data_IF_908011697698
#
_entry.id   IF_908011697698
#
_cell.length_a   1.000
_cell.length_b   1.000
_cell.length_c   1.000
_cell.angle_alpha   90.00
_cell.angle_beta   90.00
_cell.angle_gamma   90.00
#
_symmetry.space_group_name_H-M   'P 1'
#
loop_
_entity.id
_entity.type
_entity.pdbx_description
1 polymer ?
#
# COMPACT_ATOMS: atom_id res chain seq x y z
N UNK A 1 4.33 -41.91 5.49
CA UNK A 1 3.08 -41.75 5.21
C UNK A 1 2.38 -43.07 4.15
N UNK A 2 1.07 -43.60 4.62
CA UNK A 2 0.90 -44.72 3.92
C UNK A 2 -0.34 -44.67 2.80
N UNK A 3 -1.10 -43.60 2.51
CA UNK A 3 -1.94 -43.09 1.34
C UNK A 3 -1.69 -43.01 0.22
N UNK A 4 -1.64 -43.50 -0.70
CA UNK A 4 -1.40 -42.75 -2.51
C UNK A 4 -2.54 -41.96 -2.49
N UNK A 5 -3.80 -42.41 -2.71
CA UNK A 5 -5.11 -41.26 -2.31
C UNK A 5 -5.91 -41.22 -1.61
N UNK A 6 -6.03 -40.57 -0.50
CA UNK A 6 -7.15 -40.54 0.28
C UNK A 6 -8.29 -39.78 0.31
N UNK A 7 -9.42 -40.04 0.29
CA UNK A 7 -10.63 -38.51 0.23
C UNK A 7 -11.58 -39.00 1.20
N UNK A 8 -11.65 -38.64 2.48
CA UNK A 8 -12.57 -38.55 3.54
C UNK A 8 -13.79 -37.19 3.40
N UNK A 9 -14.82 -37.77 3.64
CA UNK A 9 -15.80 -36.81 3.55
C UNK A 9 -16.42 -36.57 5.63
N UNK A 10 -15.98 -35.36 5.80
CA UNK A 10 -16.22 -35.22 7.20
C UNK A 10 -18.09 -34.86 6.92
N UNK A 11 -18.93 -34.90 7.72
CA UNK A 11 -20.16 -35.07 8.17
C UNK A 11 -19.81 -33.35 9.52
N UNK A 12 -21.01 -32.65 9.58
CA UNK A 12 -21.12 -31.25 10.66
C UNK A 12 -20.90 -31.38 11.50
N UNK A 13 -21.12 -32.62 12.14
CA UNK A 13 -20.59 -32.74 13.25
C UNK A 13 -19.92 -33.37 14.02
N UNK A 14 -20.08 -35.03 14.33
CA UNK A 14 -19.04 -35.71 14.72
C UNK A 14 -18.55 -36.69 13.57
N UNK A 15 -17.34 -37.12 14.33
CA UNK A 15 -16.70 -37.67 12.85
C UNK A 15 -16.18 -39.20 13.42
N UNK A 16 -16.52 -40.16 13.58
CA UNK A 16 -15.64 -41.57 13.49
C UNK A 16 -14.63 -41.87 12.38
N UNK A 17 -13.99 -42.22 13.00
CA UNK A 17 -12.75 -43.26 12.31
C UNK A 17 -12.01 -44.19 12.68
N UNK A 18 -12.59 -45.12 11.87
CA UNK A 18 -12.83 -46.86 12.47
C UNK A 18 -11.64 -47.35 11.42
N UNK A 19 -11.12 -47.94 12.21
CA UNK A 19 -10.07 -49.66 11.14
C UNK A 19 -9.02 -49.66 11.93
N UNK A 20 -8.23 -50.67 11.73
CA UNK A 20 -7.11 -51.86 12.05
C UNK A 20 -6.11 -50.90 12.85
N UNK A 21 -5.07 -51.51 13.47
CA UNK A 21 -3.94 -51.17 13.93
C UNK A 21 -3.09 -51.09 12.74
N UNK A 22 -2.51 -49.76 12.28
CA UNK A 22 -1.57 -49.07 11.45
C UNK A 22 -2.56 -48.83 9.83
N UNK A 23 -3.43 -49.27 9.80
CA UNK A 23 -4.32 -48.42 8.78
C UNK A 23 -3.97 -47.10 8.48
N UNK A 24 -3.49 -46.06 8.92
CA UNK A 24 -3.06 -44.86 8.82
C UNK A 24 -4.65 -44.03 9.50
N UNK A 25 -4.84 -44.18 10.44
CA UNK A 25 -5.80 -43.28 10.99
C UNK A 25 -5.29 -42.16 11.63
N UNK A 26 -4.35 -42.39 12.29
CA UNK A 26 -3.59 -40.92 12.72
C UNK A 26 -2.84 -40.00 11.61
N UNK A 27 -2.65 -40.80 10.45
CA UNK A 27 -2.04 -40.26 9.25
C UNK A 27 -2.86 -39.17 8.94
N UNK A 28 -4.48 -39.00 9.15
CA UNK A 28 -5.31 -38.25 8.49
C UNK A 28 -5.44 -36.37 9.67
N UNK A 29 -5.46 -37.02 10.93
CA UNK A 29 -5.13 -36.23 12.11
C UNK A 29 -3.85 -35.22 11.86
N UNK A 30 -2.68 -36.33 11.31
CA UNK A 30 -1.35 -35.76 10.57
C UNK A 30 -1.58 -34.52 9.35
N UNK A 31 -2.21 -35.28 8.75
CA UNK A 31 -1.75 -34.54 7.70
C UNK A 31 -3.51 -33.27 7.92
N UNK A 32 -4.48 -33.61 8.32
CA UNK A 32 -5.19 -31.95 8.91
C UNK A 32 -4.63 -30.72 9.39
N UNK A 33 -3.59 -31.29 10.86
CA UNK A 33 -2.76 -30.35 11.56
C UNK A 33 -1.79 -29.67 10.45
N UNK A 34 -0.93 -30.50 9.78
CA UNK A 34 -0.19 -29.95 8.66
C UNK A 34 -0.44 -29.39 7.31
N UNK A 35 -1.65 -29.40 6.98
CA UNK A 35 -2.65 -29.14 5.93
C UNK A 35 -2.89 -27.50 7.16
N UNK A 36 -3.23 -27.31 7.92
CA UNK A 36 -3.41 -26.03 8.98
C UNK A 36 -2.27 -25.20 9.55
N UNK A 37 -1.19 -26.03 8.64
CA UNK A 37 0.35 -24.99 9.27
C UNK A 37 0.38 -25.40 10.58
N UNK A 38 0.13 -26.09 10.94
CA UNK A 38 1.23 -26.84 12.05
C UNK A 38 2.07 -27.49 12.03
N UNK A 39 3.17 -27.35 12.86
CA UNK A 39 4.70 -28.18 12.88
C UNK A 39 4.70 -29.38 12.89
N UNK A 40 5.93 -29.80 11.88
CA UNK A 40 5.58 -31.42 11.44
C UNK A 40 6.20 -31.99 13.14
N UNK A 41 6.98 -31.20 13.90
CA UNK A 41 7.66 -32.05 15.10
C UNK A 41 6.18 -31.81 16.02
N UNK A 42 5.20 -30.89 16.43
CA UNK A 42 4.36 -31.47 17.02
C UNK A 42 3.04 -32.23 16.47
N UNK A 43 3.06 -32.99 15.30
CA UNK A 43 2.20 -34.38 15.38
C UNK A 43 2.99 -35.42 15.71
N UNK A 44 4.68 -35.59 16.42
CA UNK A 44 5.22 -36.62 16.78
C UNK A 44 5.57 -37.71 15.65
N UNK A 45 5.03 -37.63 14.85
CA UNK A 45 4.91 -38.41 13.31
C UNK A 45 6.13 -38.38 12.38
N UNK A 46 6.65 -37.10 12.58
CA UNK A 46 7.59 -36.86 11.33
C UNK A 46 8.74 -35.40 11.84
N UNK A 47 9.98 -35.21 12.16
CA UNK A 47 10.98 -34.79 12.40
C UNK A 47 11.18 -33.04 11.47
N UNK A 48 10.75 -33.64 10.48
CA UNK A 48 10.39 -32.99 8.93
C UNK A 48 9.08 -33.24 7.86
N UNK A 49 9.31 -32.21 6.81
CA UNK A 49 7.88 -32.26 6.39
C UNK A 49 8.24 -33.72 5.09
N UNK A 50 9.65 -33.52 4.45
CA UNK A 50 10.16 -34.45 3.42
C UNK A 50 9.31 -36.33 4.36
N UNK A 51 9.61 -36.14 5.77
CA UNK A 51 9.18 -37.61 6.14
C UNK A 51 7.76 -38.43 6.46
N UNK A 52 6.54 -37.33 5.77
CA UNK A 52 5.39 -37.28 5.76
C UNK A 52 5.10 -37.50 3.98
N UNK A 53 5.77 -37.50 3.30
CA UNK A 53 6.16 -37.92 1.73
C UNK A 53 5.89 -39.83 2.05
N UNK A 54 4.77 -40.11 1.31
CA UNK A 54 4.71 -41.48 0.90
C UNK A 54 6.22 -41.84 0.45
N UNK A 55 7.12 -43.25 1.19
CA UNK A 55 7.80 -44.15 0.62
C UNK A 55 7.70 -43.89 -0.92
N UNK A 56 8.67 -43.94 -1.95
CA UNK A 56 9.14 -44.08 -3.17
C UNK A 56 7.70 -42.28 -3.89
N UNK A 57 7.45 -41.75 -3.34
CA UNK A 57 7.27 -40.98 -3.80
C UNK A 57 7.89 -39.75 -3.79
N UNK A 58 7.81 -38.30 -4.71
CA UNK A 58 8.57 -37.46 -4.38
C UNK A 58 7.40 -35.88 -3.94
N UNK A 59 6.00 -36.30 -3.85
CA UNK A 59 5.58 -35.02 -3.09
C UNK A 59 4.32 -35.57 -2.43
N UNK A 60 3.78 -34.79 -1.39
CA UNK A 60 2.24 -35.43 -1.10
C UNK A 60 2.01 -33.82 -1.12
N UNK A 61 0.38 -33.58 -1.10
CA UNK A 61 -0.84 -32.44 -1.57
C UNK A 61 -1.40 -33.19 -0.49
N UNK A 62 -2.14 -32.26 0.67
CA UNK A 62 -3.10 -32.59 1.03
C UNK A 62 -4.01 -31.15 0.82
N UNK A 63 -5.36 -31.41 0.98
CA UNK A 63 -6.30 -30.49 0.62
C UNK A 63 -7.68 -30.22 1.56
N UNK A 64 -7.93 -29.30 2.37
CA UNK A 64 -9.04 -29.38 3.25
C UNK A 64 -9.78 -28.58 2.91
N UNK A 65 -11.10 -28.66 2.76
CA UNK A 65 -12.18 -27.77 2.61
C UNK A 65 -13.13 -27.09 3.83
N UNK A 66 -12.72 -26.34 4.18
CA UNK A 66 -13.22 -25.43 5.47
C UNK A 66 -14.75 -24.83 4.87
N UNK A 67 -16.00 -25.11 5.65
CA UNK A 67 -16.89 -24.37 5.46
C UNK A 67 -16.96 -23.15 5.78
N UNK A 68 -17.61 -22.06 4.74
CA UNK A 68 -17.37 -20.72 5.25
C UNK A 68 -18.77 -20.01 4.55
N UNK A 69 -19.74 -20.71 5.86
CA UNK A 69 -21.22 -20.11 5.94
C UNK A 69 -21.68 -19.29 7.08
N UNK A 70 -23.03 -18.53 6.87
CA UNK A 70 -23.57 -17.96 8.31
C UNK A 70 -22.76 -16.36 8.42
N UNK A 71 -23.30 -15.79 9.00
CA UNK A 71 -23.33 -14.58 10.02
C UNK A 71 -21.86 -14.67 9.96
N UNK A 72 -20.83 -15.33 10.16
CA UNK A 72 -19.27 -15.55 10.53
C UNK A 72 -19.02 -15.74 9.96
N UNK A 73 -18.93 -15.70 8.20
CA UNK A 73 -18.77 -16.19 7.26
C UNK A 73 -17.13 -15.23 7.15
N UNK A 74 -15.93 -16.21 7.14
CA UNK A 74 -14.73 -15.09 6.29
C UNK A 74 -14.51 -14.75 5.26
N UNK A 75 -14.70 -13.03 5.11
CA UNK A 75 -14.59 -12.86 3.88
C UNK A 75 -15.70 -13.68 2.77
N UNK A 76 -16.81 -13.45 3.13
CA UNK A 76 -17.48 -14.26 2.08
C UNK A 76 -17.78 -14.22 0.50
N UNK A 77 -17.93 -12.60 0.21
CA UNK A 77 -17.58 -11.75 -1.23
C UNK A 77 -16.33 -12.57 -1.83
N UNK A 78 -15.14 -13.04 -1.20
CA UNK A 78 -14.31 -13.37 -2.02
C UNK A 78 -13.99 -14.84 -2.00
N UNK A 79 -14.49 -15.79 -0.89
CA UNK A 79 -14.08 -17.19 -0.81
C UNK A 79 -15.37 -18.28 -1.41
N UNK A 80 -16.61 -17.40 -1.51
CA UNK A 80 -17.61 -17.76 -1.33
C UNK A 80 -18.07 -19.00 0.08
N UNK A 81 -19.06 -19.66 -0.23
CA UNK A 81 -19.64 -20.85 0.86
C UNK A 81 -18.33 -21.83 1.29
N UNK A 82 -17.56 -21.59 0.65
CA UNK A 82 -15.66 -23.25 0.61
C UNK A 82 -14.94 -22.09 0.53
N UNK A 83 -14.04 -23.00 1.64
CA UNK A 83 -12.63 -22.19 1.71
C UNK A 83 -11.87 -23.13 1.00
N UNK A 84 -11.11 -23.52 -0.02
CA UNK A 84 -10.42 -24.75 -0.21
C UNK A 84 -8.86 -24.75 0.16
N UNK A 85 -7.98 -25.07 1.43
CA UNK A 85 -6.69 -24.90 1.48
C UNK A 85 -5.59 -25.90 1.25
N UNK A 86 -4.79 -25.99 0.42
CA UNK A 86 -3.61 -26.93 -0.43
C UNK A 86 -2.99 -26.58 -0.07
N UNK A 87 -1.77 -27.88 0.88
CA UNK A 87 -0.79 -27.70 1.05
C UNK A 87 0.50 -28.74 0.24
N UNK A 88 0.92 -28.52 -0.47
CA UNK A 88 2.37 -28.99 -1.65
C UNK A 88 3.51 -29.37 -0.68
N UNK A 89 3.35 -30.47 -0.25
CA UNK A 89 5.17 -30.88 0.19
C UNK A 89 5.94 -32.09 -0.92
N UNK A 90 7.36 -31.38 -1.01
CA UNK A 90 8.22 -32.12 -2.06
C UNK A 90 9.26 -32.30 -1.66
N UNK A 91 10.05 -33.38 -2.32
CA UNK A 91 10.97 -33.91 -1.68
C UNK A 91 12.31 -33.29 -1.45
N UNK A 92 12.03 -32.42 -2.28
CA UNK A 92 13.47 -31.25 -2.59
C UNK A 92 13.51 -29.74 -1.52
N UNK A 93 12.26 -29.82 -0.74
CA UNK A 93 12.32 -28.97 0.13
C UNK A 93 11.30 -27.70 -0.22
N UNK A 94 10.75 -27.69 -1.70
CA UNK A 94 9.55 -26.65 -2.04
C UNK A 94 8.24 -26.95 -1.01
N UNK A 95 7.93 -26.12 -0.13
CA UNK A 95 6.77 -26.68 0.17
C UNK A 95 5.59 -25.43 0.08
N UNK A 96 4.39 -25.42 -0.48
CA UNK A 96 3.86 -23.83 -0.52
C UNK A 96 2.41 -24.17 -0.31
N UNK A 97 1.69 -23.26 -0.39
CA UNK A 97 0.42 -23.19 0.24
C UNK A 97 -0.30 -22.51 -1.45
N UNK A 98 -1.64 -23.10 -1.54
CA UNK A 98 -2.57 -22.19 -2.20
C UNK A 98 -3.84 -22.10 -1.52
N UNK A 99 -4.56 -21.07 -1.42
CA UNK A 99 -5.84 -20.78 -0.57
C UNK A 99 -7.02 -20.42 -1.99
N UNK A 100 -7.92 -21.40 -1.53
CA UNK A 100 -8.20 -21.38 -3.03
C UNK A 100 -9.92 -21.18 -2.41
N UNK A 101 -11.02 -20.18 -3.74
CA UNK A 101 -12.36 -19.92 -3.56
C UNK A 101 -12.64 -21.34 -4.15
N UNK A 102 -14.66 -21.15 -3.56
CA UNK A 102 -15.33 -22.61 -3.89
C UNK A 102 -15.21 -22.97 -5.47
N UNK A 103 -14.61 -21.92 -6.00
CA UNK A 103 -14.82 -22.25 -7.83
C UNK A 103 -13.32 -22.87 -7.77
N UNK A 104 -12.52 -23.02 -7.15
CA UNK A 104 -11.37 -22.89 -7.12
C UNK A 104 -10.19 -22.28 -7.70
N UNK A 105 -10.95 -21.33 -7.69
CA UNK A 105 -9.37 -19.86 -8.02
C UNK A 105 -8.79 -19.66 -6.68
N UNK A 106 -7.28 -19.40 -6.83
CA UNK A 106 -6.16 -19.55 -6.23
C UNK A 106 -6.47 -17.64 -5.85
N UNK A 107 -6.63 -17.83 -4.94
CA UNK A 107 -6.80 -16.15 -3.89
C UNK A 107 -5.52 -15.67 -3.26
N UNK A 108 -4.64 -16.95 -2.46
CA UNK A 108 -3.50 -16.47 -2.06
C UNK A 108 -2.69 -17.66 -1.84
N UNK A 109 -1.17 -17.64 -1.96
CA UNK A 109 -0.35 -18.93 -1.11
C UNK A 109 0.39 -18.29 -0.08
N UNK A 110 0.07 -17.09 0.72
CA UNK A 110 0.47 -16.52 1.61
C UNK A 110 0.29 -17.12 3.38
N UNK A 111 1.49 -17.35 4.35
CA UNK A 111 1.16 -17.51 5.57
C UNK A 111 0.39 -16.98 6.23
N UNK A 112 -0.09 -15.87 5.98
CA UNK A 112 -0.76 -14.40 6.55
C UNK A 112 -1.89 -14.85 6.37
N UNK A 113 -2.56 -15.21 5.36
CA UNK A 113 -3.76 -15.46 4.97
C UNK A 113 -4.20 -16.48 6.00
N UNK A 114 -3.29 -17.72 5.22
CA UNK A 114 -3.66 -18.84 6.73
C UNK A 114 -4.11 -18.78 7.69
N UNK A 115 -3.27 -17.97 8.10
CA UNK A 115 -3.43 -17.65 9.97
C UNK A 115 -4.67 -16.59 10.25
N UNK A 116 -4.91 -15.43 9.33
CA UNK A 116 -6.12 -14.99 9.60
C UNK A 116 -7.33 -15.87 9.29
N UNK A 117 -7.25 -16.73 8.48
CA UNK A 117 -8.26 -17.78 8.26
C UNK A 117 -8.77 -18.65 9.81
N UNK A 118 -7.44 -19.24 9.95
CA UNK A 118 -7.74 -19.94 11.35
C UNK A 118 -7.90 -19.21 12.30
N UNK A 119 -7.35 -17.83 12.73
CA UNK A 119 -7.60 -16.78 13.75
C UNK A 119 -8.99 -16.95 13.86
N UNK A 120 -10.05 -16.44 12.66
CA UNK A 120 -10.99 -16.11 12.60
C UNK A 120 -12.45 -17.34 12.49
N UNK A 121 -11.53 -18.29 12.40
CA UNK A 121 -12.27 -19.84 12.76
C UNK A 121 -12.12 -20.05 13.86
N UNK A 122 -11.11 -19.59 14.67
CA UNK A 122 -10.54 -19.85 15.85
C UNK A 122 -9.77 -21.16 16.18
N UNK A 123 -9.34 -21.79 15.04
CA UNK A 123 -8.61 -23.19 14.77
C UNK A 123 -7.49 -23.00 14.73
N UNK A 124 -7.05 -23.44 16.24
CA UNK A 124 -5.67 -23.68 17.06
C UNK A 124 -4.93 -24.95 16.77
N UNK A 125 -4.23 -25.38 15.89
CA UNK A 125 -3.31 -26.18 15.77
C UNK A 125 -2.38 -26.68 16.63
N UNK A 126 -1.77 -25.99 17.16
CA UNK A 126 -0.90 -26.13 18.26
C UNK A 126 -1.28 -26.04 19.19
N UNK A 127 -2.70 -26.22 19.91
CA UNK A 127 -3.39 -25.90 21.33
C UNK A 127 -3.25 -27.63 21.46
N UNK A 128 -2.85 -28.49 22.27
CA UNK A 128 -3.42 -29.91 22.42
C UNK A 128 -4.82 -29.90 22.84
N UNK A 129 -5.41 -29.16 23.07
CA UNK A 129 -6.62 -29.34 24.17
C UNK A 129 -7.88 -29.58 22.68
N UNK A 130 -7.07 -28.53 21.36
CA UNK A 130 -7.95 -28.88 20.21
C UNK A 130 -7.81 -30.17 19.13
N UNK A 131 -5.95 -30.53 19.20
CA UNK A 131 -5.45 -31.55 18.32
C UNK A 131 -4.72 -32.23 19.50
N UNK A 132 -5.82 -33.17 20.36
CA UNK A 132 -4.89 -34.12 20.75
C UNK A 132 -4.37 -35.39 20.00
N UNK A 133 -2.96 -35.43 19.85
CA UNK A 133 -2.08 -36.39 19.58
C UNK A 133 -2.36 -37.53 20.29
N UNK A 134 -2.14 -38.96 19.81
CA UNK A 134 -2.10 -39.67 20.73
C UNK A 134 -0.57 -39.57 21.75
N UNK A 135 0.06 -39.42 21.27
CA UNK A 135 1.87 -39.60 22.52
C UNK A 135 1.37 -38.29 23.57
N UNK A 136 0.91 -36.28 22.96
CA UNK A 136 0.17 -35.48 23.66
C UNK A 136 -0.52 -36.28 24.98
N UNK A 137 -1.45 -37.41 24.24
CA UNK A 137 -2.77 -37.91 25.09
C UNK A 137 -1.78 -38.91 26.56
N UNK A 138 -0.92 -39.60 26.40
CA UNK A 138 -0.21 -39.79 27.09
C UNK A 138 0.84 -39.59 27.61
N UNK A 139 1.93 -38.42 27.21
CA UNK A 139 2.48 -37.87 27.71
C UNK A 139 1.64 -36.95 29.06
N UNK A 140 0.03 -36.13 28.57
CA UNK A 140 -0.50 -35.75 29.87
C UNK A 140 -0.57 -36.52 31.01
N UNK A 141 -1.30 -37.94 30.44
CA UNK A 141 -1.69 -39.03 31.55
C UNK A 141 -0.32 -38.81 32.45
N UNK A 142 0.62 -39.72 31.68
CA UNK A 142 1.26 -40.72 32.50
C UNK A 142 3.01 -40.23 32.86
N UNK A 143 3.14 -39.01 32.19
CA UNK A 143 4.34 -38.20 32.65
C UNK A 143 4.60 -36.73 32.09
N UNK A 144 3.57 -36.01 32.93
CA UNK A 144 3.55 -34.67 33.32
C UNK A 144 3.72 -34.24 35.01
N UNK A 145 4.65 -33.55 35.20
CA UNK A 145 5.14 -32.58 36.32
C UNK A 145 3.73 -31.69 36.54
N UNK A 146 3.70 -31.87 37.62
CA UNK A 146 2.81 -30.50 38.34
C UNK A 146 3.16 -28.76 37.39
N UNK A 147 4.41 -29.01 37.32
CA UNK A 147 4.31 -27.60 36.23
C UNK A 147 4.18 -27.97 34.84
N UNK A 148 4.37 -29.14 34.22
CA UNK A 148 3.91 -28.92 33.00
C UNK A 148 2.45 -29.43 33.00
N UNK A 149 1.45 -29.79 33.34
CA UNK A 149 0.14 -29.70 33.68
C UNK A 149 -0.43 -28.36 33.75
N UNK A 150 0.14 -27.12 34.34
CA UNK A 150 -0.43 -25.83 34.11
C UNK A 150 0.26 -25.25 33.44
N UNK A 151 1.34 -25.55 32.67
CA UNK A 151 1.55 -25.05 31.54
C UNK A 151 0.87 -25.87 30.62
N UNK A 152 0.09 -26.66 30.42
CA UNK A 152 -0.76 -27.56 28.87
C UNK A 152 -2.06 -26.40 29.62
N UNK A 153 -2.51 -26.59 30.84
CA UNK A 153 -3.15 -25.98 31.22
C UNK A 153 -3.39 -24.68 30.15
N UNK A 154 -2.77 -23.62 30.91
CA UNK A 154 -2.38 -22.02 30.38
C UNK A 154 -2.41 -22.12 29.41
N UNK A 155 -1.71 -23.09 28.11
CA UNK A 155 -1.55 -23.28 26.88
C UNK A 155 -2.95 -23.46 26.46
N UNK A 156 -3.79 -24.74 27.26
CA UNK A 156 -5.10 -25.24 26.60
C UNK A 156 -6.23 -23.87 26.94
N UNK A 157 -5.81 -23.27 28.29
CA UNK A 157 -7.03 -22.44 27.76
C UNK A 157 -6.67 -20.62 27.48
N UNK A 158 -5.27 -20.74 26.61
CA UNK A 158 -5.33 -19.62 25.88
C UNK A 158 -4.52 -18.32 26.64
N UNK A 159 -4.76 -18.82 28.26
CA UNK A 159 -3.84 -17.60 28.78
C UNK A 159 -2.51 -17.40 29.28
N UNK A 160 -1.56 -17.84 28.26
CA UNK A 160 -0.35 -17.73 27.55
C UNK A 160 -0.41 -16.55 27.01
N UNK A 161 -1.36 -17.20 26.13
CA UNK A 161 -1.25 -16.31 24.61
C UNK A 161 -1.74 -14.04 25.39
N UNK A 162 -2.92 -14.41 25.70
CA UNK A 162 -3.42 -13.35 26.50
C UNK A 162 -2.23 -12.83 27.06
N UNK A 163 -1.24 -13.03 28.46
CA UNK A 163 -0.54 -12.87 29.11
C UNK A 163 0.75 -11.77 27.89
N UNK A 164 1.21 -12.94 27.31
CA UNK A 164 2.23 -12.10 26.09
C UNK A 164 1.80 -10.89 25.24
N UNK A 165 -0.24 -10.95 24.37
CA UNK A 165 -0.66 -9.84 24.12
C UNK A 165 -0.61 -8.44 25.02
N UNK A 166 -1.31 -8.67 26.14
CA UNK A 166 -1.09 -7.64 27.10
C UNK A 166 -0.04 -7.14 27.36
N UNK A 167 1.55 -7.84 27.12
CA UNK A 167 2.60 -7.02 27.42
C UNK A 167 3.07 -6.57 26.28
N UNK A 168 2.99 -7.09 24.82
CA UNK A 168 3.10 -6.12 23.62
C UNK A 168 2.46 -4.77 23.50
N UNK A 169 1.08 -4.87 23.95
CA UNK A 169 0.25 -3.57 23.73
C UNK A 169 0.47 -2.81 25.43
N UNK A 170 1.39 -2.97 26.19
CA UNK A 170 1.93 -2.55 27.34
C UNK A 170 3.30 -1.88 26.45
N UNK A 171 3.55 -2.59 26.07
CA UNK A 171 4.92 -1.75 25.17
C UNK A 171 4.92 -0.93 24.18
N UNK A 172 3.85 -1.34 23.40
CA UNK A 172 3.04 -0.67 22.30
C UNK A 172 2.66 0.96 23.14
N UNK A 173 2.09 0.76 23.97
CA UNK A 173 1.29 2.13 24.61
C UNK A 173 2.45 2.62 25.20
N UNK A 174 3.14 1.86 25.53
CA UNK A 174 4.67 3.11 26.55
C UNK A 174 5.18 3.73 25.23
N UNK A 175 5.94 2.91 24.02
CA UNK A 175 6.17 3.27 22.84
C UNK A 175 5.22 4.86 22.22
N UNK A 176 4.17 4.59 22.03
CA UNK A 176 3.46 5.37 21.49
C UNK A 176 3.30 6.71 22.42
N UNK A 177 3.18 6.82 23.64
CA UNK A 177 3.54 7.51 24.80
C UNK A 177 4.44 8.56 24.66
N UNK A 178 5.71 7.62 24.14
CA UNK A 178 7.35 8.48 24.22
C UNK A 178 6.98 9.36 23.19
N UNK A 179 6.87 8.38 22.11
CA UNK A 179 6.29 9.60 20.42
C UNK A 179 5.34 10.71 20.80
N UNK A 180 4.27 10.46 21.09
CA UNK A 180 3.49 11.62 21.24
C UNK A 180 4.01 12.68 22.21
N UNK A 181 4.66 12.04 23.70
CA UNK A 181 5.63 13.59 24.02
C UNK A 181 6.95 14.16 23.38
N UNK A 182 7.41 13.53 22.79
CA UNK A 182 8.25 14.01 21.27
C UNK A 182 8.13 15.08 20.57
N UNK A 183 7.11 14.16 19.72
CA UNK A 183 6.15 15.12 18.84
C UNK A 183 5.03 16.49 19.27
N UNK A 184 5.05 16.44 20.88
CA UNK A 184 4.07 17.66 21.13
C UNK A 184 5.35 18.49 21.41
N UNK A 185 6.24 17.80 22.04
CA UNK A 185 8.03 19.24 22.42
C UNK A 185 8.40 19.38 21.33
N UNK A 186 8.42 19.19 19.74
CA UNK A 186 8.69 19.48 18.61
C UNK A 186 7.80 20.04 17.92
N UNK A 187 6.56 20.20 18.21
CA UNK A 187 5.38 20.82 17.64
C UNK A 187 5.36 22.62 17.53
N UNK A 188 6.07 23.03 18.59
CA UNK A 188 5.97 24.70 18.26
C UNK A 188 7.32 25.38 17.72
N UNK A 189 8.23 24.16 17.82
CA UNK A 189 9.36 24.91 16.41
C UNK A 189 8.96 24.51 15.38
N UNK A 190 8.42 23.67 15.00
CA UNK A 190 7.80 23.27 13.34
C UNK A 190 6.91 24.61 13.17
N UNK A 191 5.97 25.08 14.59
CA UNK A 191 5.13 26.00 14.24
C UNK A 191 5.75 27.45 13.83
N UNK A 192 7.09 27.58 14.26
CA UNK A 192 7.57 28.64 14.49
C UNK A 192 8.40 28.62 12.94
N UNK A 193 8.78 27.96 12.84
CA UNK A 193 9.33 27.46 11.03
C UNK A 193 8.45 28.04 9.85
N UNK A 194 7.09 26.97 10.32
CA UNK A 194 6.16 26.95 9.34
C UNK A 194 5.45 28.50 9.34
N UNK A 195 5.75 29.58 10.58
CA UNK A 195 5.48 30.71 10.46
C UNK A 195 6.26 31.74 9.88
N UNK A 196 7.81 31.60 9.83
CA UNK A 196 9.01 32.62 9.31
C UNK A 196 8.84 31.97 7.97
N UNK A 197 8.87 30.84 7.45
CA UNK A 197 8.79 30.61 5.95
C UNK A 197 7.43 31.47 5.47
N UNK A 198 5.83 31.37 6.15
CA UNK A 198 4.56 31.92 5.46
C UNK A 198 5.02 33.25 5.19
N UNK A 199 5.75 34.01 6.14
CA UNK A 199 5.92 35.33 6.09
C UNK A 199 6.99 36.01 5.11
N UNK A 200 8.03 34.82 5.04
CA UNK A 200 9.20 34.91 3.67
C UNK A 200 8.29 35.00 2.37
N UNK A 201 7.34 33.66 2.00
CA UNK A 201 6.63 33.76 1.27
C UNK A 201 5.86 34.75 0.53
N UNK A 202 5.04 35.79 1.66
CA UNK A 202 4.40 36.76 1.66
C UNK A 202 5.43 37.85 1.28
N UNK A 203 6.40 37.94 1.38
CA UNK A 203 7.59 38.79 1.01
C UNK A 203 7.51 38.99 -0.24
N UNK A 204 8.03 37.62 -0.69
CA UNK A 204 8.22 37.12 -1.75
C UNK A 204 7.17 37.53 -3.13
N UNK A 205 6.37 36.99 -2.76
CA UNK A 205 4.54 37.45 -3.27
C UNK A 205 4.60 39.23 -3.65
N UNK A 206 4.65 39.76 -2.65
CA UNK A 206 4.80 41.16 -3.09
C UNK A 206 5.77 41.58 -3.62
N UNK A 207 6.90 40.95 -3.76
CA UNK A 207 8.26 41.36 -4.69
C UNK A 207 7.97 41.30 -5.61
N UNK A 208 6.92 40.14 -6.19
CA UNK A 208 6.98 39.62 -7.53
C UNK A 208 5.91 40.99 -8.46
N UNK A 209 4.99 41.02 -7.35
CA UNK A 209 4.13 41.79 -7.88
C UNK A 209 4.10 43.47 -8.33
N UNK A 210 5.35 43.79 -7.58
CA UNK A 210 6.12 45.11 -7.59
C UNK A 210 7.30 45.18 -9.13
N UNK A 211 7.19 43.66 -9.48
CA UNK A 211 8.80 43.57 -10.61
C UNK A 211 7.13 43.11 -11.68
N UNK A 212 6.15 43.20 -12.12
CA UNK A 212 5.18 43.00 -12.55
C UNK A 212 5.02 44.60 -13.01
N UNK A 213 4.67 45.22 -11.86
CA UNK A 213 4.05 46.61 -11.82
C UNK A 213 5.16 47.41 -12.61
N UNK A 214 6.76 47.03 -12.32
CA UNK A 214 7.44 48.00 -12.85
C UNK A 214 7.90 47.34 -14.07
N UNK A 215 7.31 46.52 -14.83
CA UNK A 215 7.85 45.87 -15.66
C UNK A 215 6.32 46.86 -16.89
N UNK A 216 5.29 46.48 -16.29
CA UNK A 216 4.49 47.81 -16.58
C UNK A 216 4.15 48.89 -16.83
N UNK A 217 5.18 49.58 -16.38
CA UNK A 217 5.46 50.91 -16.03
C UNK A 217 6.99 51.42 -17.06
N UNK A 218 7.84 50.35 -17.08
CA UNK A 218 8.18 51.00 -18.31
C UNK A 218 8.15 50.53 -19.80
N UNK A 219 7.08 49.52 -19.96
CA UNK A 219 6.71 49.53 -21.51
C UNK A 219 5.30 50.83 -21.46
N UNK A 220 4.97 51.43 -20.35
CA UNK A 220 4.24 52.28 -20.58
C UNK A 220 5.17 53.59 -20.46
N UNK A 221 6.10 53.60 -20.35
CA UNK A 221 7.03 54.80 -20.57
C UNK A 221 7.75 54.49 -21.72
N UNK A 222 7.98 53.65 -22.11
CA UNK A 222 8.41 53.06 -24.38
C UNK A 222 7.60 53.89 -24.82
N UNK A 223 5.90 53.30 -24.83
CA UNK A 223 5.13 53.96 -25.52
C UNK A 223 4.49 55.43 -25.16
N UNK A 224 4.90 56.15 -23.80
CA UNK A 224 4.92 57.48 -23.78
C UNK A 224 5.70 58.44 -25.04
N UNK A 225 6.90 57.45 -24.86
CA UNK A 225 8.29 58.18 -25.91
C UNK A 225 8.04 58.08 -27.29
N UNK A 226 7.16 56.70 -27.74
CA UNK A 226 7.05 56.64 -29.13
C UNK A 226 5.81 57.74 -29.31
N UNK A 227 4.66 58.21 -28.21
CA UNK A 227 3.20 59.04 -28.46
C UNK A 227 4.15 60.57 -28.68
N UNK A 228 4.90 60.62 -27.97
CA UNK A 228 5.89 61.87 -28.14
C UNK A 228 6.72 62.07 -29.48
N UNK A 229 7.29 61.54 -30.05
CA UNK A 229 7.98 61.51 -31.23
C UNK A 229 6.37 60.89 -32.36
N UNK A 230 5.61 60.49 -32.24
CA UNK A 230 4.77 60.64 -33.61
C UNK A 230 4.30 61.92 -33.48
N UNK A 231 4.10 62.81 -32.26
CA UNK A 231 3.63 64.16 -32.13
C UNK A 231 4.44 64.78 -33.06
N UNK A 232 5.90 64.97 -32.77
CA UNK A 232 6.95 65.49 -33.52
C UNK A 232 6.52 65.60 -34.58
N UNK A 233 6.86 63.86 -35.29
CA UNK A 233 6.10 63.92 -36.76
C UNK A 233 5.36 64.72 -36.99
N UNK A 234 3.73 64.47 -36.95
CA UNK A 234 2.80 65.43 -37.54
C UNK A 234 3.20 66.21 -37.36
N UNK A 235 3.76 67.47 -36.38
CA UNK A 235 3.95 69.04 -36.42
C UNK A 235 4.78 68.79 -37.35
N UNK A 236 6.15 68.30 -37.95
CA UNK A 236 6.80 68.31 -38.83
C UNK A 236 5.98 68.12 -40.07
N UNK A 237 5.44 67.04 -40.44
CA UNK A 237 4.46 66.77 -42.15
C UNK A 237 3.56 68.26 -41.91
N UNK A 238 2.92 68.63 -40.61
CA UNK A 238 2.03 69.72 -40.81
C UNK A 238 2.59 71.14 -40.95
N UNK A 239 4.13 71.52 -41.05
CA UNK A 239 4.82 72.68 -40.70
C UNK A 239 5.69 72.02 -42.70
N UNK A 240 5.75 70.55 -43.07
CA UNK A 240 5.85 70.42 -44.27
C UNK A 240 4.71 70.34 -45.51
N UNK A 241 3.36 70.52 -45.07
CA UNK A 241 2.78 70.77 -46.09
C UNK A 241 2.48 72.08 -46.14
N UNK A 242 2.22 73.00 -44.76
CA UNK A 242 2.66 74.44 -45.21
C UNK A 242 3.40 75.09 -46.38
N UNK A 243 4.78 74.74 -45.90
CA UNK A 243 5.90 74.94 -47.13
C UNK A 243 5.79 74.26 -48.29
N UNK A 244 5.37 73.02 -48.53
CA UNK A 244 4.89 72.80 -49.66
C UNK A 244 3.67 73.34 -50.35
N UNK A 245 2.86 74.05 -49.54
CA UNK A 245 1.84 74.89 -50.08
C UNK A 245 2.07 76.31 -50.43
N UNK A 246 3.25 77.08 -50.03
CA UNK A 246 3.85 78.07 -50.10
C UNK A 246 4.92 77.87 -51.39
N UNK A 247 5.31 76.68 -51.67
CA UNK A 247 6.48 76.59 -53.04
C UNK A 247 6.08 77.17 -54.20
N UNK A 248 4.56 76.26 -54.94
CA UNK A 248 4.02 76.76 -55.91
C UNK A 248 3.91 78.95 -55.92
N UNK A 249 3.67 79.04 -55.15
CA UNK A 249 3.57 80.57 -55.12
C UNK A 249 5.19 81.48 -54.90
N UNK A 250 5.93 80.75 -54.34
CA UNK A 250 7.50 80.96 -54.70
C UNK A 250 8.25 80.47 -55.65
N UNK A 251 7.64 79.47 -56.46
CA UNK A 251 7.87 79.45 -58.21
C UNK A 251 7.39 80.02 -58.85
N UNK A 252 6.39 80.59 -58.40
CA UNK A 252 5.21 81.60 -60.01
C UNK A 252 6.34 82.74 -59.19
N UNK A 253 6.73 83.03 -58.41
CA UNK A 253 7.44 84.73 -58.44
C UNK A 253 8.64 84.23 -58.90
N UNK A 254 9.39 83.14 -58.14
CA UNK A 254 10.41 83.03 -59.34
C UNK A 254 10.68 83.00 -60.70
N UNK A 255 9.79 82.03 -61.28
CA UNK A 255 9.35 82.39 -62.67
C UNK A 255 8.94 83.78 -63.48
N UNK A 256 8.37 84.42 -63.05
CA UNK A 256 7.97 85.69 -62.73
C UNK A 256 9.29 86.98 -62.63
N UNK A 257 10.45 86.99 -61.99
CA UNK A 257 11.58 87.31 -62.02
C UNK A 257 12.02 86.80 -63.46
N UNK A 258 12.61 85.53 -63.42
CA UNK A 258 13.25 85.26 -64.46
C UNK A 258 12.74 85.46 -66.13
N UNK A 259 11.39 85.74 -66.01
CA UNK A 259 10.38 86.24 -67.12
C UNK A 259 10.87 87.41 -67.28
N UNK A 260 10.69 88.36 -66.20
CA UNK A 260 11.44 89.87 -66.47
C UNK A 260 12.83 90.31 -66.72
N UNK A 261 13.99 89.18 -66.33
CA UNK A 261 15.05 89.59 -66.65
C UNK A 261 15.01 89.05 -68.16
N UNK A 262 14.22 88.36 -68.59
CA UNK A 262 14.18 87.78 -69.87
C UNK A 262 14.00 88.99 -70.97
N UNK A 263 13.13 89.81 -70.27
CA UNK A 263 12.00 90.95 -71.02
C UNK A 263 13.45 91.94 -71.20
N UNK A 264 14.14 92.93 -70.42
CA UNK A 264 15.09 92.74 -70.35
C UNK A 264 16.46 92.86 -70.98
N UNK A 265 16.45 91.77 -72.06
CA UNK A 265 17.62 91.60 -72.76
C UNK A 265 17.53 91.25 -74.26
N UNK A 266 16.27 92.14 -74.84
CA UNK A 266 16.13 92.25 -76.29
C UNK A 266 15.30 93.92 -76.30
#
# INVERSE_FOLDING_TARGET
>A
MCHKFLKVQFGPKINFIIGHNGSGKSAILTGITVCLGGKANVTNRASNLKSLIREGANVAQITLRLRNRGEDAFRHEIYGDLIIIERRITCDGSNGYKIKTHDGKIVSGKREELNAILDHMAIQVDNPMNVLSQDTARQFLHSSSPDDKYKFFMKGTQLTQLSEDYELIRESIETTRNIIKYKKEALPDLFKEAKEAEVKYKDMRRARELELTVTSLKNQMAWAQVEEKEQEVVDAERNLQKAMRRLPGLQAKLEKEEASIFLDTN
#
